data_IF_143564297294
#
_entry.id   IF_143564297294
#
_cell.length_a   1.000
_cell.length_b   1.000
_cell.length_c   1.000
_cell.angle_alpha   90.00
_cell.angle_beta   90.00
_cell.angle_gamma   90.00
#
_symmetry.space_group_name_H-M   'P 1'
#
loop_
_entity.id
_entity.type
_entity.pdbx_description
1 polymer ?
#
# COMPACT_ATOMS: atom_id res chain seq x y z
N UNK A 1 15.56 -24.23 0.49
CA UNK A 1 15.46 -23.46 1.68
C UNK A 1 14.75 -21.73 1.44
N UNK A 2 15.39 -20.95 0.35
CA UNK A 2 15.43 -20.04 0.25
C UNK A 2 13.74 -18.85 -0.38
N UNK A 3 13.03 -19.63 -0.53
CA UNK A 3 11.40 -19.65 -0.97
C UNK A 3 10.76 -19.34 -0.03
N UNK A 4 10.92 -19.58 1.50
CA UNK A 4 10.41 -19.18 2.24
C UNK A 4 10.55 -17.48 3.01
N UNK A 5 11.91 -17.38 2.37
CA UNK A 5 12.05 -15.74 2.78
C UNK A 5 10.91 -14.97 1.76
N UNK A 6 10.92 -15.17 0.88
CA UNK A 6 10.23 -14.13 -0.18
C UNK A 6 8.77 -14.62 0.39
N UNK A 7 8.03 -15.57 0.84
CA UNK A 7 6.44 -15.47 1.30
C UNK A 7 6.41 -14.52 2.58
N UNK A 8 7.47 -14.37 3.15
CA UNK A 8 7.34 -14.08 4.83
C UNK A 8 7.14 -12.51 3.93
N UNK A 9 7.57 -12.01 3.40
CA UNK A 9 8.16 -10.44 3.03
C UNK A 9 6.56 -10.12 2.46
N UNK A 10 6.11 -11.24 1.08
CA UNK A 10 4.89 -10.80 0.79
C UNK A 10 3.71 -10.67 1.74
N UNK A 11 3.75 -11.94 2.52
CA UNK A 11 2.83 -11.86 3.93
C UNK A 11 2.75 -10.80 4.94
N UNK A 12 3.94 -10.25 5.41
CA UNK A 12 3.82 -9.09 6.10
C UNK A 12 3.26 -7.83 5.26
N UNK A 13 4.02 -8.02 3.70
CA UNK A 13 3.23 -6.62 2.74
C UNK A 13 1.58 -6.97 2.91
N UNK A 14 1.35 -8.00 2.92
CA UNK A 14 -0.45 -8.38 2.95
C UNK A 14 -1.02 -7.52 4.20
N UNK A 15 -0.65 -8.36 5.02
CA UNK A 15 -0.65 -7.93 6.63
C UNK A 15 -0.86 -6.66 7.43
N UNK A 16 0.24 -5.74 6.27
CA UNK A 16 0.63 -4.66 6.57
C UNK A 16 -0.80 -3.74 6.06
N UNK A 17 -1.24 -4.07 4.44
CA UNK A 17 -2.26 -3.13 3.82
C UNK A 17 -3.16 -3.61 3.97
N UNK A 18 -3.73 -4.62 4.92
CA UNK A 18 -5.24 -4.80 5.40
C UNK A 18 -5.70 -3.80 6.78
N UNK A 19 -4.51 -4.03 7.57
CA UNK A 19 -4.40 -3.31 8.59
C UNK A 19 -4.07 -1.68 8.14
N UNK A 20 -3.61 -1.34 7.60
CA UNK A 20 -3.90 -0.12 6.59
C UNK A 20 -5.09 0.50 6.27
N UNK A 21 -5.89 -0.25 5.90
CA UNK A 21 -7.44 -0.21 5.74
C UNK A 21 -8.50 0.03 6.41
N UNK A 22 -8.20 -0.73 7.64
CA UNK A 22 -8.50 -0.14 9.05
C UNK A 22 -8.48 1.29 9.60
N UNK A 23 -7.33 1.78 9.52
CA UNK A 23 -7.06 2.84 10.12
C UNK A 23 -7.19 4.14 9.67
N UNK A 24 -7.00 5.36 10.70
CA UNK A 24 -7.53 6.50 9.83
C UNK A 24 -5.90 6.71 9.23
N UNK A 25 -5.94 7.87 8.72
CA UNK A 25 -4.64 8.12 7.51
C UNK A 25 -4.27 9.22 7.63
N UNK A 26 -4.86 10.25 7.95
CA UNK A 26 -4.21 11.74 8.17
C UNK A 26 -5.49 12.93 8.87
N UNK A 27 -5.12 13.77 9.57
CA UNK A 27 -6.35 14.89 10.24
C UNK A 27 -5.98 15.80 9.70
N UNK A 28 -6.75 16.47 9.44
CA UNK A 28 -7.00 18.03 9.14
C UNK A 28 -7.63 18.89 9.89
N UNK A 29 -6.89 19.87 9.87
CA UNK A 29 -7.42 21.02 11.26
C UNK A 29 -7.98 22.56 10.01
N UNK A 30 -9.57 22.63 10.13
CA UNK A 30 -9.88 23.52 9.74
C UNK A 30 -9.36 24.92 10.52
N UNK A 31 -9.56 26.39 9.83
CA UNK A 31 -9.43 27.13 10.41
C UNK A 31 -10.42 27.65 11.62
N UNK A 32 -11.46 27.44 11.49
CA UNK A 32 -12.94 27.71 12.88
C UNK A 32 -11.88 26.05 14.03
N UNK A 33 -11.05 25.88 13.73
CA UNK A 33 -10.83 24.81 14.61
C UNK A 33 -11.59 23.13 15.10
N UNK A 34 -12.14 23.12 13.92
CA UNK A 34 -13.29 21.95 13.57
C UNK A 34 -11.61 21.38 13.10
N UNK A 35 -11.96 19.59 13.94
CA UNK A 35 -10.69 18.67 13.09
C UNK A 35 -11.97 17.74 12.06
N UNK A 36 -11.09 17.33 10.83
CA UNK A 36 -11.53 16.42 10.09
C UNK A 36 -10.83 15.32 10.02
N UNK A 37 -11.00 14.06 9.81
CA UNK A 37 -10.46 12.79 9.74
C UNK A 37 -10.32 11.99 8.22
N UNK A 38 -9.36 11.72 7.91
CA UNK A 38 -9.57 11.04 6.32
C UNK A 38 -9.41 9.82 6.76
N UNK A 39 -10.18 8.93 6.68
CA UNK A 39 -10.07 7.30 6.66
C UNK A 39 -9.91 6.84 5.10
N UNK A 40 -9.50 5.55 5.08
CA UNK A 40 -9.98 5.05 3.87
C UNK A 40 -10.80 5.00 3.11
N UNK A 41 -12.07 5.70 3.49
CA UNK A 41 -13.21 5.51 2.51
C UNK A 41 -13.79 6.80 2.89
N UNK A 42 -13.35 7.73 3.58
CA UNK A 42 -13.98 9.13 3.47
C UNK A 42 -13.52 10.23 4.71
N UNK A 43 -13.46 10.98 3.84
CA UNK A 43 -13.05 12.17 4.95
C UNK A 43 -14.68 12.57 5.60
N UNK A 44 -14.63 12.77 6.96
CA UNK A 44 -15.39 13.17 8.21
C UNK A 44 -15.18 14.17 9.12
N UNK A 45 -15.90 14.68 9.44
CA UNK A 45 -15.83 15.96 10.33
C UNK A 45 -16.09 15.22 12.06
N UNK A 46 -14.49 15.06 12.80
CA UNK A 46 -14.46 14.32 14.09
C UNK A 46 -15.59 14.74 15.31
N UNK A 47 -16.43 15.70 15.19
CA UNK A 47 -17.54 16.54 15.74
C UNK A 47 -19.15 15.65 15.55
N UNK A 48 -19.39 15.62 14.22
CA UNK A 48 -20.73 15.45 13.84
C UNK A 48 -20.80 13.74 13.41
N UNK A 49 -19.36 13.82 12.45
CA UNK A 49 -19.07 12.09 11.98
C UNK A 49 -19.42 12.19 10.25
N UNK A 50 -19.61 13.47 9.96
CA UNK A 50 -20.61 13.61 8.53
C UNK A 50 -19.57 13.52 7.54
N UNK A 51 -20.12 13.06 6.73
CA UNK A 51 -19.21 12.54 5.58
C UNK A 51 -19.13 14.00 4.55
N UNK A 52 -17.53 14.57 4.90
CA UNK A 52 -17.29 15.47 3.71
C UNK A 52 -16.90 15.27 2.31
N UNK A 53 -16.70 14.56 2.00
CA UNK A 53 -15.69 13.60 0.79
C UNK A 53 -15.27 12.11 0.94
N UNK A 54 -16.05 11.64 0.01
CA UNK A 54 -15.26 10.32 -0.10
C UNK A 54 -14.36 9.91 -0.81
N UNK A 55 -13.86 9.10 -0.22
CA UNK A 55 -12.38 8.75 -0.67
C UNK A 55 -12.24 6.91 -0.67
N UNK A 56 -12.98 6.82 -1.11
CA UNK A 56 -13.23 5.04 -1.47
C UNK A 56 -12.59 4.38 -2.17
N UNK A 57 -11.49 5.19 -3.42
CA UNK A 57 -10.83 4.35 -4.06
C UNK A 57 -9.33 4.16 -3.39
N UNK A 58 -9.25 4.87 -2.36
CA UNK A 58 -7.73 4.60 -0.85
C UNK A 58 -8.13 3.25 -0.69
N UNK A 59 -9.72 2.66 0.43
CA UNK A 59 -9.67 1.60 0.99
C UNK A 59 -9.70 0.26 -0.41
N UNK A 60 -10.53 0.63 -1.60
CA UNK A 60 -9.96 -0.19 -2.56
C UNK A 60 -8.56 -0.69 -3.00
N UNK A 61 -7.91 0.26 -3.26
CA UNK A 61 -6.44 0.02 -3.60
C UNK A 61 -5.76 -0.75 -2.44
N UNK A 62 -5.90 -0.18 -1.27
CA UNK A 62 -5.61 -0.90 -0.02
C UNK A 62 -5.97 -2.65 0.54
N UNK A 63 -7.08 -2.94 -0.50
CA UNK A 63 -7.67 -4.06 0.22
C UNK A 63 -7.11 -5.30 -1.36
N UNK A 64 -6.74 -4.07 -2.97
CA UNK A 64 -6.43 -4.98 -3.85
C UNK A 64 -5.02 -5.24 -4.08
N UNK A 65 -4.19 -4.17 -3.12
CA UNK A 65 -3.39 -5.02 -2.76
C UNK A 65 -2.44 -5.49 -1.82
N UNK A 66 -3.53 -5.64 -0.63
CA UNK A 66 -3.40 -6.08 0.80
C UNK A 66 -3.53 -8.22 -0.26
N UNK A 67 -4.87 -8.07 -0.77
CA UNK A 67 -5.22 -9.64 -1.84
C UNK A 67 -4.48 -9.74 -2.34
N UNK A 68 -3.61 -9.13 -3.16
CA UNK A 68 -2.98 -9.15 -4.44
C UNK A 68 -1.74 -9.87 -3.85
N UNK A 69 -0.92 -9.26 -2.85
CA UNK A 69 0.07 -9.63 -1.93
C UNK A 69 0.22 -11.20 -1.41
N UNK A 70 -1.22 -10.92 -0.99
CA UNK A 70 -1.40 -13.03 -0.22
C UNK A 70 -1.75 -13.83 -1.43
N UNK A 71 -2.35 -13.63 -2.74
CA UNK A 71 -2.29 -14.40 -3.90
C UNK A 71 -1.10 -14.27 -4.46
N UNK A 72 -0.23 -13.42 -4.32
CA UNK A 72 1.12 -14.30 -4.68
C UNK A 72 1.79 -15.17 -4.51
N UNK A 73 1.36 -15.31 -2.79
CA UNK A 73 2.11 -16.34 -2.36
C UNK A 73 1.56 -17.44 -2.70
N UNK A 74 0.48 -17.65 -3.41
CA UNK A 74 0.11 -19.05 -3.98
C UNK A 74 0.80 -19.20 -5.56
N UNK A 75 1.12 -18.05 -5.79
CA UNK A 75 1.74 -17.82 -7.25
C UNK A 75 3.40 -18.87 -7.90
N UNK A 76 3.82 -19.51 -6.39
CA UNK A 76 4.98 -19.58 -6.45
C UNK A 76 5.36 -20.93 -7.43
N UNK A 77 4.61 -21.74 -7.94
CA UNK A 77 5.09 -22.51 -9.19
C UNK A 77 5.36 -21.90 -10.34
N UNK A 78 4.50 -20.46 -10.87
CA UNK A 78 4.69 -19.74 -11.95
C UNK A 78 6.08 -18.22 -11.43
N UNK A 79 7.17 -18.32 -11.39
CA UNK A 79 8.19 -17.19 -10.55
C UNK A 79 7.90 -16.02 -11.36
N UNK A 80 8.16 -16.65 -12.81
CA UNK A 80 8.09 -15.17 -13.70
C UNK A 80 7.07 -14.34 -13.36
N UNK A 81 5.62 -14.61 -13.11
CA UNK A 81 4.55 -14.10 -13.55
C UNK A 81 4.07 -13.79 -12.14
N UNK A 82 4.71 -14.25 -10.95
CA UNK A 82 5.08 -14.11 -9.27
C UNK A 82 5.67 -12.85 -9.10
N UNK A 83 7.40 -12.75 -9.64
CA UNK A 83 7.74 -11.30 -10.35
C UNK A 83 6.90 -10.26 -10.79
N UNK A 84 6.55 -10.67 -11.88
CA UNK A 84 5.95 -9.26 -12.69
C UNK A 84 4.76 -8.81 -12.00
N UNK A 85 4.16 -9.65 -11.33
CA UNK A 85 2.79 -8.61 -10.77
C UNK A 85 3.43 -8.64 -8.98
N UNK A 86 4.19 -8.99 -8.86
CA UNK A 86 4.99 -8.47 -7.29
C UNK A 86 5.23 -6.65 -7.60
N UNK A 87 6.27 -6.08 -8.94
CA UNK A 87 6.65 -4.95 -9.49
C UNK A 87 5.07 -4.35 -9.43
N UNK A 88 4.01 -5.04 -10.07
CA UNK A 88 2.21 -4.50 -10.45
C UNK A 88 2.13 -3.94 -9.30
N UNK A 89 2.44 -4.82 -8.23
CA UNK A 89 1.50 -4.21 -6.67
C UNK A 89 2.65 -3.19 -6.10
N UNK A 90 3.64 -3.06 -6.17
CA UNK A 90 4.44 -1.69 -5.83
C UNK A 90 4.42 -0.75 -6.66
N UNK A 91 3.72 -1.09 -7.80
CA UNK A 91 3.50 0.23 -8.44
C UNK A 91 2.11 0.60 -8.32
N UNK A 92 1.35 -0.16 -7.76
CA UNK A 92 -0.19 0.12 -7.25
C UNK A 92 -0.15 0.98 -5.86
N UNK A 93 0.61 0.60 -5.43
CA UNK A 93 1.21 1.49 -3.65
C UNK A 93 1.70 2.84 -3.89
N UNK A 94 2.49 2.92 -5.04
CA UNK A 94 2.81 4.37 -5.31
C UNK A 94 2.14 5.17 -5.92
N UNK A 95 0.96 4.43 -6.62
CA UNK A 95 -0.25 4.87 -7.31
C UNK A 95 -1.29 5.70 -5.99
N UNK A 96 -1.32 4.76 -4.62
CA UNK A 96 -2.60 4.98 -4.10
C UNK A 96 -1.34 6.38 -2.97
N UNK A 97 -0.40 6.11 -2.44
CA UNK A 97 0.07 7.20 -1.98
C UNK A 97 0.27 8.35 -2.79
N UNK A 98 0.32 8.67 -4.20
CA UNK A 98 -0.05 10.02 -4.91
C UNK A 98 -1.51 10.18 -4.87
N UNK A 99 -2.44 9.13 -4.81
CA UNK A 99 -3.63 9.79 -4.82
C UNK A 99 -3.89 10.54 -3.53
N UNK A 100 -3.50 9.73 -2.24
CA UNK A 100 -3.42 10.42 -0.92
C UNK A 100 -2.88 11.69 -0.68
N UNK A 101 -1.75 11.94 -1.52
CA UNK A 101 -1.30 13.01 -1.81
C UNK A 101 -2.29 14.30 -1.78
N UNK A 102 -2.60 13.82 -3.48
CA UNK A 102 -3.62 14.52 -4.62
C UNK A 102 -4.96 14.98 -3.67
N UNK A 103 -5.65 13.79 -3.27
CA UNK A 103 -6.65 14.10 -2.28
C UNK A 103 -6.51 14.90 -0.83
N UNK A 104 -5.45 15.11 -0.27
CA UNK A 104 -5.07 15.68 0.79
C UNK A 104 -5.02 17.65 0.33
N UNK A 105 -4.21 17.69 -0.57
CA UNK A 105 -4.00 18.54 -1.20
C UNK A 105 -4.97 19.46 -1.95
N UNK A 106 -5.96 18.64 -2.31
CA UNK A 106 -7.28 19.29 -2.98
C UNK A 106 -8.23 19.78 -1.56
N UNK A 107 -8.48 19.26 -0.51
CA UNK A 107 -8.89 19.15 0.83
C UNK A 107 -8.30 20.43 1.23
N UNK A 108 -7.15 20.61 1.56
CA UNK A 108 -6.31 21.63 2.06
C UNK A 108 -6.71 22.80 1.58
N UNK A 109 -6.52 22.95 0.21
CA UNK A 109 -6.80 23.92 -1.04
C UNK A 109 -8.04 24.69 -0.99
N UNK A 110 -9.46 23.64 -0.86
CA UNK A 110 -10.39 24.02 -0.63
C UNK A 110 -10.97 24.65 0.66
N UNK A 111 -10.53 24.16 1.58
CA UNK A 111 -11.15 24.81 3.13
C UNK A 111 -9.89 25.19 3.91
N UNK A 112 -8.92 25.84 3.01
CA UNK A 112 -7.90 26.26 3.84
C UNK A 112 -7.40 25.62 5.41
N UNK A 113 -7.55 24.46 5.26
CA UNK A 113 -7.12 23.56 6.46
C UNK A 113 -5.59 23.23 6.86
N UNK A 114 -4.90 23.13 7.70
CA UNK A 114 -3.73 22.27 7.64
C UNK A 114 -3.62 20.92 8.09
N UNK A 115 -3.13 20.18 7.73
CA UNK A 115 -2.70 18.79 6.97
C UNK A 115 -1.64 17.92 8.55
N UNK A 116 -2.10 17.31 9.19
CA UNK A 116 -1.27 16.37 9.55
C UNK A 116 -1.36 15.07 9.76
N UNK A 117 -0.16 14.68 9.40
CA UNK A 117 0.32 12.79 8.79
C UNK A 117 -0.16 12.31 10.01
N UNK A 118 -0.94 11.07 10.32
CA UNK A 118 -0.92 9.97 11.94
C UNK A 118 0.11 9.03 10.87
N UNK A 119 0.63 8.38 11.83
CA UNK A 119 1.53 7.31 11.89
C UNK A 119 0.98 5.47 10.66
N UNK A 120 -0.28 5.55 10.43
CA UNK A 120 -0.48 4.74 9.74
C UNK A 120 -0.05 4.93 8.63
N UNK A 121 -0.43 6.52 7.86
CA UNK A 121 0.37 6.41 6.59
C UNK A 121 1.91 5.92 6.24
N UNK A 122 2.40 5.85 7.18
CA UNK A 122 3.98 5.16 7.39
C UNK A 122 4.08 3.66 6.33
N UNK A 123 2.58 3.02 6.83
CA UNK A 123 2.51 1.75 6.35
C UNK A 123 2.88 0.99 4.91
N UNK A 124 2.04 1.95 4.17
CA UNK A 124 2.55 1.49 2.47
C UNK A 124 3.57 2.32 2.12
N UNK A 125 4.49 3.30 2.74
CA UNK A 125 5.53 3.65 3.00
C UNK A 125 6.69 2.24 2.80
N UNK A 126 6.53 1.61 4.17
CA UNK A 126 7.01 0.58 4.61
C UNK A 126 6.94 -0.72 3.81
N UNK A 127 5.54 -1.13 3.01
CA UNK A 127 5.39 -1.93 2.06
C UNK A 127 6.57 -1.77 0.99
N UNK A 128 6.98 -0.80 0.54
CA UNK A 128 7.85 -0.63 -0.78
C UNK A 128 8.92 -1.30 -0.74
N UNK A 129 9.83 -1.09 0.39
CA UNK A 129 11.46 -1.77 0.47
C UNK A 129 11.20 -3.43 0.71
N UNK A 130 9.88 -3.71 1.49
CA UNK A 130 9.72 -5.23 1.46
C UNK A 130 9.00 -5.88 0.57
N UNK A 131 8.46 -5.19 -0.57
CA UNK A 131 8.40 -5.99 -1.78
C UNK A 131 9.84 -5.95 -2.80
N UNK A 132 10.28 -4.72 -2.60
CA UNK A 132 11.68 -4.62 -3.40
C UNK A 132 12.72 -5.77 -3.19
N UNK A 133 12.62 -6.26 -1.76
CA UNK A 133 13.53 -6.81 -1.68
C UNK A 133 12.92 -8.13 -1.80
N UNK A 134 11.82 -8.68 -1.76
CA UNK A 134 10.92 -9.95 -2.34
C UNK A 134 11.12 -9.97 -3.95
N UNK A 135 11.15 -8.85 -4.57
CA UNK A 135 11.17 -8.87 -6.10
C UNK A 135 12.96 -9.10 -6.35
N UNK A 136 13.79 -8.56 -5.56
CA UNK A 136 15.29 -8.46 -6.04
C UNK A 136 15.42 -9.82 -5.75
N UNK A 137 14.97 -10.71 -4.58
CA UNK A 137 15.35 -12.31 -4.41
C UNK A 137 14.83 -13.33 -5.02
N UNK A 138 13.52 -12.80 -5.81
CA UNK A 138 12.86 -13.52 -6.71
C UNK A 138 13.63 -13.83 -8.43
N UNK A 139 14.69 -11.87 -8.77
CA UNK A 139 15.45 -12.16 -9.92
C UNK A 139 16.38 -12.89 -9.16
N UNK A 140 16.59 -12.60 -8.42
CA UNK A 140 18.43 -13.59 -8.12
C UNK A 140 18.50 -15.17 -8.00
N UNK A 141 17.16 -15.77 -7.74
CA UNK A 141 16.82 -16.68 -7.97
C UNK A 141 16.96 -17.78 -9.18
N UNK A 142 15.21 -16.80 -9.95
CA UNK A 142 15.80 -16.56 -11.80
C UNK A 142 17.17 -17.43 -12.05
N UNK A 143 17.86 -16.39 -12.19
CA UNK A 143 19.27 -16.28 -12.80
C UNK A 143 20.30 -16.96 -12.39
N UNK A 144 19.68 -17.58 -11.01
CA UNK A 144 20.93 -19.03 -10.62
C UNK A 144 20.43 -19.95 -11.46
N UNK A 145 19.11 -20.56 -11.81
CA UNK A 145 18.19 -21.08 -12.25
C UNK A 145 18.93 -21.41 -13.74
N UNK A 146 18.45 -20.24 -14.31
CA UNK A 146 18.66 -19.93 -15.94
C UNK A 146 20.30 -20.14 -16.20
N UNK A 147 21.38 -20.24 -15.11
CA UNK A 147 22.79 -20.50 -15.04
C UNK A 147 22.87 -22.29 -15.33
N UNK A 148 21.97 -22.52 -13.85
CA UNK A 148 22.79 -24.08 -13.87
C UNK A 148 21.86 -24.98 -15.37
N UNK A 149 20.97 -24.09 -15.83
CA UNK A 149 20.14 -24.89 -17.37
C UNK A 149 21.45 -24.96 -18.69
N UNK A 150 22.17 -23.94 -18.44
CA UNK A 150 23.18 -23.61 -19.50
C UNK A 150 24.41 -24.32 -19.41
N UNK A 151 24.61 -24.87 -18.19
CA UNK A 151 25.59 -25.75 -17.96
C UNK A 151 25.65 -27.32 -18.31
N UNK A 152 24.54 -27.74 -18.66
CA UNK A 152 24.09 -29.00 -18.75
C UNK A 152 23.47 -29.54 -20.52
#
# INVERSE_FOLDING_TARGET
MWQRIQTVWLLLVGLIMITFTLQDVAVFTLPEGQACVLDNWRIYSAVDSTTLHSTWAIGVLSILTGCASLGLIFLYKRRILQMRLTILTMLVIIGELIYIAWVSYQFCSAKGATFAIRFPLALPIICLPLLYLASRRMIYDETLIRASQRLR
#
